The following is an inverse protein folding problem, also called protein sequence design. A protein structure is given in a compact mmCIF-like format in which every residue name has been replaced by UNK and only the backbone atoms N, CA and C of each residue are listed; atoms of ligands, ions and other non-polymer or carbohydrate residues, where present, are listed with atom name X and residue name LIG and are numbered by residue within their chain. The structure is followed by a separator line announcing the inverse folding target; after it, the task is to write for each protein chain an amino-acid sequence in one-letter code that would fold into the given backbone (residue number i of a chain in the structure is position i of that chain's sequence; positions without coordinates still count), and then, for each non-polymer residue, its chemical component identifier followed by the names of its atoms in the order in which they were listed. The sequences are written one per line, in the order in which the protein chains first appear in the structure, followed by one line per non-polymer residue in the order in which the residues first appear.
data_IF_306427107551
#
_entry.id   IF_306427107551
#
_cell.length_a   1.000
_cell.length_b   1.000
_cell.length_c   1.000
_cell.angle_alpha   90.00
_cell.angle_beta   90.00
_cell.angle_gamma   90.00
#
_symmetry.space_group_name_H-M   'P 1'
#
loop_
_entity.id
_entity.type
_entity.pdbx_description
1 polymer ?
#
# COMPACT_ATOMS: atom_id res chain seq x y z
N UNK A 1 -16.29 11.09 4.00
CA UNK A 1 -16.18 9.38 4.98
C UNK A 1 -14.55 8.85 5.15
N UNK A 2 -13.98 9.07 4.50
CA UNK A 2 -12.49 8.56 4.50
C UNK A 2 -11.94 9.23 6.51
N UNK A 3 -12.03 10.03 6.55
CA UNK A 3 -11.73 10.63 7.85
C UNK A 3 -12.29 10.08 8.92
N UNK A 4 -13.23 9.06 8.37
CA UNK A 4 -13.65 8.37 9.97
C UNK A 4 -12.76 6.91 9.87
N UNK A 5 -12.41 6.69 9.51
CA UNK A 5 -11.06 5.53 9.18
C UNK A 5 -9.79 6.07 9.74
N UNK A 6 -9.42 5.06 10.50
CA UNK A 6 -8.14 5.40 11.85
C UNK A 6 -7.23 5.18 10.48
N UNK A 7 -6.28 6.18 10.22
CA UNK A 7 -5.24 5.67 8.72
C UNK A 7 -4.34 5.60 9.56
N UNK A 8 -3.18 4.99 9.62
CA UNK A 8 -1.87 5.11 9.37
C UNK A 8 -1.49 6.88 8.58
N UNK A 9 -0.46 7.48 9.60
CA UNK A 9 0.08 8.64 9.33
C UNK A 9 0.65 8.10 8.42
N UNK A 10 0.64 9.16 6.66
CA UNK A 10 1.54 9.08 6.23
C UNK A 10 1.84 9.91 4.89
N UNK A 11 2.86 10.36 4.93
CA UNK A 11 3.61 11.51 4.17
C UNK A 11 4.13 11.50 3.10
N UNK A 12 3.48 11.95 1.66
CA UNK A 12 4.49 12.27 0.24
C UNK A 12 5.47 13.29 0.36
N UNK A 13 6.45 12.71 -0.23
CA UNK A 13 7.58 13.57 -0.62
C UNK A 13 7.87 14.02 -1.79
N UNK A 14 7.82 14.85 -2.47
CA UNK A 14 8.77 14.69 -4.25
C UNK A 14 10.51 14.99 -4.13
N UNK A 15 10.85 15.48 -3.14
CA UNK A 15 12.47 15.54 -2.93
C UNK A 15 12.63 15.54 -1.66
N UNK A 16 14.29 14.99 -1.42
CA UNK A 16 14.96 14.92 -0.13
C UNK A 16 15.02 16.02 0.60
N UNK A 17 15.44 17.08 0.16
CA UNK A 17 14.89 18.85 1.08
C UNK A 17 13.84 18.69 1.15
N UNK A 18 12.82 18.59 0.75
CA UNK A 18 11.35 19.10 1.15
C UNK A 18 11.53 17.96 2.69
N UNK A 19 11.77 16.78 2.39
CA UNK A 19 11.69 15.74 3.41
C UNK A 19 12.38 16.34 4.94
N UNK A 20 13.72 16.83 4.48
CA UNK A 20 14.99 17.22 5.27
C UNK A 20 14.09 18.64 6.02
N UNK A 21 13.32 19.24 5.71
CA UNK A 21 12.41 20.31 6.32
C UNK A 21 11.56 20.01 7.21
N UNK A 22 11.33 18.62 7.05
CA UNK A 22 10.06 18.33 7.79
C UNK A 22 10.41 17.05 8.63
N UNK A 23 11.69 16.91 9.09
CA UNK A 23 12.21 16.06 9.17
C UNK A 23 11.90 15.66 10.94
N UNK A 24 11.74 16.68 11.48
CA UNK A 24 11.70 17.38 13.29
C UNK A 24 10.10 16.26 13.77
N UNK A 25 9.40 16.13 12.24
CA UNK A 25 7.62 15.48 12.94
C UNK A 25 8.23 14.06 12.81
N UNK A 26 9.34 13.36 12.45
CA UNK A 26 10.14 11.93 12.33
C UNK A 26 10.71 11.51 13.80
N UNK A 27 11.16 12.30 14.65
CA UNK A 27 11.76 12.41 15.75
C UNK A 27 11.81 11.20 16.82
N UNK A 28 10.21 10.97 16.97
CA UNK A 28 10.09 10.27 17.98
C UNK A 28 9.10 9.14 17.36
N UNK A 29 9.13 8.50 16.25
CA UNK A 29 8.41 7.78 16.04
C UNK A 29 8.89 6.57 15.20
N UNK A 30 9.25 5.48 15.12
CA UNK A 30 9.35 4.93 13.66
C UNK A 30 8.49 5.15 12.86
N UNK A 31 9.34 5.06 11.76
CA UNK A 31 8.78 4.93 10.32
C UNK A 31 8.77 3.71 9.35
N UNK A 32 8.40 3.58 8.04
CA UNK A 32 8.97 3.16 7.16
C UNK A 32 8.93 4.00 5.79
N UNK A 33 9.57 4.10 5.26
CA UNK A 33 9.65 4.51 3.75
C UNK A 33 9.30 3.61 2.53
N UNK A 34 8.39 4.25 1.17
CA UNK A 34 7.94 3.41 0.48
C UNK A 34 8.72 3.98 -0.87
N UNK A 35 8.94 3.62 -1.60
CA UNK A 35 9.59 4.33 -3.07
C UNK A 35 8.27 4.45 -3.92
N UNK A 36 7.63 5.73 -4.29
CA UNK A 36 6.37 6.10 -4.99
C UNK A 36 6.33 4.98 -6.51
N UNK A 37 7.47 4.45 -7.11
CA UNK A 37 7.82 2.60 -7.99
C UNK A 37 8.37 1.71 -7.16
N UNK A 38 7.72 0.45 -7.75
CA UNK A 38 8.25 -0.47 -7.30
C UNK A 38 6.74 -1.49 -7.02
N UNK A 39 6.97 -2.87 -7.18
CA UNK A 39 6.16 -3.76 -6.36
C UNK A 39 6.54 -4.72 -5.02
N UNK A 40 5.79 -5.46 -4.56
CA UNK A 40 6.20 -6.83 -3.75
C UNK A 40 7.29 -6.18 -2.72
N UNK A 41 6.82 -5.26 -1.98
CA UNK A 41 8.14 -4.35 -0.93
C UNK A 41 8.97 -4.08 -1.33
N UNK A 42 9.26 -3.84 -2.38
CA UNK A 42 10.97 -4.15 -2.84
C UNK A 42 11.54 -2.92 -2.21
N UNK A 43 10.80 -1.67 -2.85
CA UNK A 43 10.99 -0.27 -1.92
C UNK A 43 11.17 0.04 -0.89
N UNK A 44 10.51 -1.12 0.11
CA UNK A 44 10.28 -0.36 1.45
C UNK A 44 11.79 -0.59 2.85
N UNK A 45 11.85 0.43 3.17
CA UNK A 45 12.63 0.14 4.38
C UNK A 45 12.69 0.58 5.17
N UNK A 46 13.14 0.12 6.61
CA UNK A 46 12.68 1.09 7.80
C UNK A 46 13.18 2.45 8.22
N UNK A 47 12.76 3.16 8.82
CA UNK A 47 13.26 4.33 9.67
C UNK A 47 13.42 4.53 10.71
N UNK A 48 14.02 3.30 11.85
CA UNK A 48 14.34 3.58 12.86
C UNK A 48 14.84 4.42 13.57
N UNK A 49 16.36 4.27 13.17
CA UNK A 49 17.06 4.97 13.43
C UNK A 49 17.79 6.54 13.03
N UNK A 50 17.97 7.35 13.51
CA UNK A 50 18.43 8.55 13.49
C UNK A 50 19.33 8.18 11.91
N UNK A 51 20.36 7.81 11.51
CA UNK A 51 20.84 7.43 10.63
C UNK A 51 20.15 6.49 9.63
N UNK A 52 19.47 6.07 9.16
CA UNK A 52 17.93 5.82 8.63
C UNK A 52 17.30 6.79 8.35
N UNK A 53 16.70 7.22 9.20
CA UNK A 53 16.07 8.62 9.31
C UNK A 53 16.48 9.52 7.71
N UNK A 54 17.89 9.49 7.66
CA UNK A 54 18.97 10.46 6.92
C UNK A 54 18.91 10.02 5.80
N UNK A 55 19.60 8.84 6.05
CA UNK A 55 20.66 7.80 4.78
C UNK A 55 19.79 7.40 3.88
N UNK A 56 18.45 7.07 4.36
CA UNK A 56 17.48 6.08 3.22
C UNK A 56 16.64 6.51 2.24
N UNK A 57 16.20 7.68 3.38
CA UNK A 57 15.31 8.88 2.15
C UNK A 57 16.16 9.57 1.01
N UNK A 58 17.62 9.70 1.11
CA UNK A 58 18.52 10.29 0.48
C UNK A 58 18.50 9.27 -0.85
N UNK A 59 18.90 8.60 -0.10
CA UNK A 59 19.20 6.97 -1.79
C UNK A 59 18.33 6.83 -2.15
N UNK A 60 16.94 6.64 -1.66
CA UNK A 60 15.58 6.01 -2.52
C UNK A 60 15.35 7.52 -3.16
N UNK A 61 15.64 8.84 -2.52
CA UNK A 61 15.04 9.58 -4.13
C UNK A 61 16.35 9.91 -5.07
N UNK A 62 17.34 9.41 -4.93
CA UNK A 62 18.83 9.59 -6.01
C UNK A 62 18.18 9.44 -6.97
N UNK A 63 17.98 10.67 -8.31
CA UNK A 63 18.25 10.30 -9.78
C UNK A 63 19.43 10.46 -10.17
N UNK A 64 20.52 9.98 -9.61
CA UNK A 64 21.61 10.31 -9.98
C UNK A 64 21.58 9.57 -11.14
N UNK A 65 22.48 9.96 -12.58
CA UNK A 65 22.46 9.54 -13.82
C UNK A 65 23.72 9.66 -14.61
N UNK A 66 24.36 8.73 -15.43
CA UNK A 66 25.42 9.29 -16.17
C UNK A 66 25.13 10.66 -16.97
N UNK A 67 24.25 11.26 -17.06
CA UNK A 67 23.79 12.33 -17.44
C UNK A 67 23.75 13.83 -16.59
N UNK A 68 24.09 13.12 -15.76
CA UNK A 68 24.00 14.25 -13.93
C UNK A 68 25.90 14.86 -14.14
N UNK A 69 26.77 13.97 -14.97
CA UNK A 69 27.84 14.43 -15.28
C UNK A 69 27.96 15.90 -15.35
N UNK A 70 27.53 16.05 -16.47
CA UNK A 70 26.97 17.20 -17.31
C UNK A 70 26.41 18.36 -16.66
N UNK A 71 25.65 18.02 -15.96
CA UNK A 71 25.09 18.74 -14.33
C UNK A 71 26.17 19.45 -14.00
N UNK A 72 26.72 18.36 -13.34
CA UNK A 72 28.06 18.65 -12.41
C UNK A 72 28.82 19.62 -12.65
N UNK A 73 29.53 19.03 -14.16
CA UNK A 73 30.92 20.40 -14.94
C UNK A 73 29.73 21.50 -14.86
N UNK A 74 28.38 21.70 -15.08
CA UNK A 74 28.01 23.16 -15.32
C UNK A 74 27.94 23.75 -14.21
N UNK A 75 27.64 22.99 -12.85
CA UNK A 75 27.57 23.95 -11.85
C UNK A 75 29.27 23.99 -11.19
N UNK A 76 30.14 23.53 -11.60
CA UNK A 76 31.34 23.44 -11.26
C UNK A 76 32.41 25.19 -12.31
N UNK A 77 31.71 24.91 -13.46
CA UNK A 77 32.04 25.87 -14.37
C UNK A 77 31.43 27.35 -14.16
N UNK A 78 30.65 27.01 -13.09
CA UNK A 78 29.64 28.63 -12.92
C UNK A 78 28.96 28.87 -14.31
N UNK A 79 28.17 28.24 -14.74
CA UNK A 79 27.38 28.52 -16.40
C UNK A 79 26.26 29.56 -16.04
N UNK A 80 26.10 30.37 -16.52
CA UNK A 80 25.09 31.95 -16.07
C UNK A 80 23.94 31.14 -16.37
N UNK A 81 23.66 30.28 -17.45
CA UNK A 81 22.50 29.67 -17.30
C UNK A 81 22.17 28.56 -16.59
N UNK A 82 22.55 28.23 -15.98
CA UNK A 82 22.51 26.73 -14.59
C UNK A 82 21.60 27.03 -13.89
N UNK A 83 20.67 26.59 -14.12
CA UNK A 83 19.60 26.24 -12.93
C UNK A 83 19.81 25.09 -11.98
N UNK A 84 20.29 25.40 -11.02
CA UNK A 84 19.99 24.32 -9.60
C UNK A 84 19.32 23.30 -9.78
N UNK A 85 18.89 22.00 -10.09
CA UNK A 85 17.88 21.38 -9.81
C UNK A 85 18.38 20.17 -8.19
N UNK A 86 17.67 19.75 -7.82
CA UNK A 86 17.55 17.85 -6.71
C UNK A 86 18.15 17.38 -7.74
N UNK A 87 19.45 16.20 -6.95
CA UNK A 87 19.92 15.40 -7.64
C UNK A 87 18.97 14.29 -6.69
N UNK A 88 17.91 14.82 -6.57
CA UNK A 88 16.98 13.59 -5.19
C UNK A 88 15.84 14.16 -5.51
N UNK A 89 15.04 13.19 -6.72
CA UNK A 89 13.93 14.22 -6.60
C UNK A 89 13.12 12.78 -7.09
N UNK A 90 13.19 11.68 -6.73
CA UNK A 90 12.31 10.59 -7.11
C UNK A 90 11.70 10.77 -5.82
N UNK A 91 10.59 10.67 -5.81
CA UNK A 91 9.13 10.54 -4.74
C UNK A 91 9.11 9.75 -4.21
N UNK A 92 8.69 9.42 -2.62
CA UNK A 92 8.56 8.64 -1.87
C UNK A 92 7.51 8.67 -0.64
N UNK A 93 7.22 8.04 -0.28
CA UNK A 93 6.16 7.98 0.66
C UNK A 93 7.11 7.39 2.02
N UNK A 94 6.13 8.41 3.51
CA UNK A 94 6.83 7.76 4.47
C UNK A 94 5.78 7.83 5.45
N UNK A 95 5.31 6.23 5.94
CA UNK A 95 4.55 5.79 6.82
C UNK A 95 4.75 5.33 7.92
N UNK A 96 3.83 5.76 9.40
CA UNK A 96 4.38 5.42 10.19
C UNK A 96 4.03 3.55 10.76
N UNK A 97 5.00 3.16 11.37
CA UNK A 97 5.28 1.83 11.48
C UNK A 97 4.40 1.45 12.59
N UNK A 98 3.81 0.45 12.07
CA UNK A 98 3.08 -0.08 13.33
C UNK A 98 3.51 -1.59 13.86
N UNK A 99 4.42 -1.84 14.92
CA UNK A 99 5.08 -2.80 15.36
C UNK A 99 4.50 -4.08 15.92
N UNK A 100 5.30 -5.28 16.14
CA UNK A 100 4.89 -6.53 16.60
C UNK A 100 3.26 -6.83 15.59
N UNK A 101 3.53 -6.55 14.30
CA UNK A 101 2.42 -7.38 13.00
C UNK A 101 2.96 -8.08 12.46
N UNK A 102 2.29 -9.66 13.06
CA UNK A 102 2.80 -10.89 12.42
C UNK A 102 2.49 -10.79 10.40
N UNK A 103 1.77 -10.21 10.26
CA UNK A 103 0.73 -10.19 8.64
C UNK A 103 0.32 -9.25 8.87
N UNK A 104 -0.47 -9.47 7.43
CA UNK A 104 -1.57 -8.24 7.39
C UNK A 104 -2.60 -9.13 6.31
N UNK A 105 -3.68 -8.89 6.01
CA UNK A 105 -4.25 -9.21 5.15
C UNK A 105 -4.67 -9.00 3.86
N UNK A 106 -4.97 -9.38 2.88
CA UNK A 106 -5.02 -8.85 1.73
C UNK A 106 -6.95 -9.19 1.28
N UNK A 107 -7.28 -8.22 1.26
CA UNK A 107 -8.82 -8.48 0.88
C UNK A 107 -8.90 -7.85 -0.54
N UNK A 108 -9.42 -8.61 -1.65
CA UNK A 108 -10.07 -7.77 -2.88
C UNK A 108 -11.35 -8.13 -2.73
N UNK A 109 -12.18 -7.15 -3.42
CA UNK A 109 -13.42 -6.55 -3.33
C UNK A 109 -14.11 -6.66 -5.10
N UNK A 110 -14.78 -7.41 -5.00
CA UNK A 110 -14.94 -7.64 -6.66
C UNK A 110 -16.83 -7.30 -6.54
N UNK A 111 -17.24 -5.80 -7.04
CA UNK A 111 -18.64 -5.73 -6.22
C UNK A 111 -18.78 -5.60 -4.82
N UNK A 112 -20.17 -7.00 -4.68
CA UNK A 112 -20.49 -7.66 -3.14
C UNK A 112 -19.79 -8.47 -2.93
N UNK A 113 -18.48 -9.11 -3.54
CA UNK A 113 -17.58 -10.43 -2.98
C UNK A 113 -16.89 -9.95 -2.75
N UNK A 114 -16.55 -10.17 -1.13
CA UNK A 114 -15.13 -10.18 -0.74
C UNK A 114 -14.01 -11.33 -0.85
N UNK A 115 -12.84 -11.31 -1.22
CA UNK A 115 -11.64 -12.51 -1.19
C UNK A 115 -10.91 -12.47 -0.12
N UNK A 116 -10.17 -12.85 0.87
CA UNK A 116 -9.31 -12.89 1.89
C UNK A 116 -8.41 -13.54 2.22
N UNK A 117 -7.37 -12.83 1.99
CA UNK A 117 -5.96 -13.68 2.78
C UNK A 117 -5.21 -13.42 3.34
N UNK A 118 -4.40 -14.09 4.62
CA UNK A 118 -3.74 -13.71 5.34
C UNK A 118 -2.50 -14.01 4.78
N UNK A 119 -1.04 -13.02 4.75
CA UNK A 119 0.15 -12.99 4.94
C UNK A 119 0.54 -12.81 5.59
N UNK A 120 1.25 -14.04 5.59
CA UNK A 120 2.37 -13.63 7.10
C UNK A 120 3.98 -13.27 6.78
N UNK A 121 4.59 -12.51 7.44
CA UNK A 121 5.81 -11.96 7.51
C UNK A 121 6.70 -12.91 7.34
N UNK A 122 7.64 -12.20 6.55
CA UNK A 122 8.83 -13.14 6.31
C UNK A 122 10.04 -13.23 7.04
N UNK A 123 10.61 -14.30 6.94
CA UNK A 123 11.41 -14.65 8.29
C UNK A 123 12.48 -13.22 8.76
N UNK A 124 12.46 -12.99 9.87
CA UNK A 124 13.16 -11.96 10.43
C UNK A 124 13.05 -10.61 9.60
N UNK A 125 11.90 -10.43 9.48
CA UNK A 125 11.48 -9.11 8.52
C UNK A 125 10.09 -8.74 8.69
N UNK A 126 9.29 -7.48 8.98
CA UNK A 126 7.96 -6.78 9.15
C UNK A 126 7.49 -6.88 7.83
N UNK A 127 7.81 -7.31 6.87
CA UNK A 127 7.06 -6.82 5.52
C UNK A 127 5.94 -8.38 5.34
N UNK A 128 4.82 -8.29 4.96
CA UNK A 128 4.01 -9.77 4.58
C UNK A 128 4.09 -9.58 2.95
N UNK A 129 4.03 -8.71 2.38
CA UNK A 129 4.03 -8.35 0.97
C UNK A 129 5.26 -9.09 0.19
N UNK A 130 4.66 -9.66 -1.00
CA UNK A 130 5.95 -10.53 -1.47
C UNK A 130 6.41 -11.88 -0.63
N UNK A 131 6.25 -12.33 0.82
CA UNK A 131 6.53 -13.79 1.59
C UNK A 131 6.18 -15.09 0.63
N UNK A 132 5.10 -14.70 -0.21
CA UNK A 132 4.28 -15.86 -0.71
C UNK A 132 4.09 -17.01 -0.22
N UNK A 133 3.72 -16.70 1.13
CA UNK A 133 2.64 -17.60 2.33
C UNK A 133 1.60 -16.98 2.62
N UNK A 134 0.79 -17.00 1.88
CA UNK A 134 -0.36 -16.87 1.56
C UNK A 134 -1.58 -18.24 2.21
N UNK A 135 -2.74 -17.91 3.41
CA UNK A 135 -3.41 -18.67 4.16
C UNK A 135 -4.85 -17.94 3.61
N UNK A 136 -5.34 -19.10 3.15
CA UNK A 136 -6.94 -18.71 2.70
C UNK A 136 -7.71 -18.86 3.79
N UNK A 137 -8.32 -18.01 4.50
CA UNK A 137 -8.85 -18.24 6.22
C UNK A 137 -9.83 -19.18 5.49
N UNK A 138 -10.11 -20.12 6.53
CA UNK A 138 -11.74 -20.00 6.76
C UNK A 138 -12.38 -19.58 7.73
N UNK A 139 -11.85 -18.63 9.03
CA UNK A 139 -12.37 -17.76 9.47
C UNK A 139 -11.64 -16.68 9.39
N UNK A 140 -12.53 -15.35 9.57
CA UNK A 140 -12.24 -14.04 9.38
C UNK A 140 -12.50 -13.19 10.59
N UNK A 141 -11.27 -13.10 11.03
CA UNK A 141 -11.26 -11.84 12.27
C UNK A 141 -12.60 -10.76 12.01
N UNK A 142 -13.22 -10.92 13.51
CA UNK A 142 -14.56 -10.17 13.10
C UNK A 142 -14.48 -8.35 13.44
N UNK A 143 -15.11 -7.98 12.32
CA UNK A 143 -15.56 -6.40 12.00
C UNK A 143 -14.14 -6.59 10.91
N UNK A 144 -13.42 -7.32 10.65
CA UNK A 144 -12.93 -7.08 9.53
C UNK A 144 -13.33 -7.06 7.93
N UNK A 145 -14.45 -7.75 7.61
CA UNK A 145 -15.44 -7.92 6.60
C UNK A 145 -16.16 -6.15 6.28
N UNK A 146 -16.10 -5.78 7.51
CA UNK A 146 -17.34 -4.23 7.60
C UNK A 146 -16.52 -3.26 7.44
N UNK A 147 -15.12 -3.36 7.96
CA UNK A 147 -13.99 -2.41 8.07
C UNK A 147 -13.55 -2.04 6.20
N UNK A 148 -13.27 -3.51 5.72
CA UNK A 148 -12.99 -3.27 4.22
C UNK A 148 -13.97 -2.91 3.23
N UNK A 149 -15.41 -3.60 3.67
CA UNK A 149 -17.09 -2.63 3.32
C UNK A 149 -17.02 -1.07 3.70
N UNK A 150 -16.64 -0.96 4.68
CA UNK A 150 -16.39 0.53 4.55
C UNK A 150 -15.35 1.47 3.41
N UNK A 151 -14.44 0.57 3.45
CA UNK A 151 -13.25 1.28 2.58
C UNK A 151 -13.92 1.40 1.27
N UNK A 152 -14.28 0.04 0.95
CA UNK A 152 -14.77 0.04 -0.63
C UNK A 152 -15.80 1.03 -0.79
N UNK A 153 -16.76 1.19 0.29
CA UNK A 153 -18.42 2.38 -0.24
C UNK A 153 -17.56 3.66 -0.41
N UNK A 154 -16.49 3.78 0.29
CA UNK A 154 -16.08 5.45 0.05
C UNK A 154 -14.76 5.67 -1.51
N UNK A 155 -15.16 4.60 -2.40
CA UNK A 155 -14.65 5.05 -3.67
C UNK A 155 -15.21 4.83 -4.45
N UNK A 156 -15.95 5.07 -5.21
CA UNK A 156 -16.47 5.07 -6.97
C UNK A 156 -15.91 3.94 -7.16
N UNK A 157 -15.43 2.73 -7.50
CA UNK A 157 -14.68 1.83 -8.44
C UNK A 157 -15.53 0.43 -8.35
N UNK A 158 -15.72 0.08 -9.76
CA UNK A 158 -15.61 -1.56 -9.43
C UNK A 158 -15.32 -2.61 -8.88
N UNK A 159 -14.10 -2.55 -8.42
CA UNK A 159 -13.21 -3.52 -7.26
C UNK A 159 -12.57 -2.62 -7.00
N UNK A 160 -11.45 -3.36 -5.55
CA UNK A 160 -10.35 -3.06 -4.66
C UNK A 160 -9.64 -4.00 -4.30
N UNK A 161 -8.42 -3.48 -4.34
CA UNK A 161 -7.66 -3.86 -2.92
C UNK A 161 -7.26 -3.74 -1.89
N UNK A 162 -7.66 -4.11 -0.74
CA UNK A 162 -6.86 -3.55 0.38
C UNK A 162 -5.89 -4.13 1.14
N UNK A 163 -4.84 -4.02 1.22
CA UNK A 163 -3.58 -4.41 2.86
C UNK A 163 -3.95 -3.76 3.72
N UNK A 164 -4.64 -4.77 4.45
CA UNK A 164 -5.28 -4.24 6.22
C UNK A 164 -4.32 -4.71 7.26
N UNK A 165 -3.78 -4.32 8.22
CA UNK A 165 -3.01 -4.74 9.61
C UNK A 165 -4.04 -4.83 10.68
N UNK A 166 -4.08 -5.75 11.44
CA UNK A 166 -4.71 -5.74 12.97
C UNK A 166 -3.53 -6.16 13.90
N UNK A 167 -3.94 -5.05 14.67
CA UNK A 167 -2.97 -5.51 16.10
C UNK A 167 -4.36 -5.04 17.51
N UNK A 168 -4.49 -5.84 17.75
CA UNK A 168 -5.73 -6.13 18.97
C UNK A 168 -6.70 -6.19 18.51
N UNK A 169 -7.69 -4.95 18.38
CA UNK A 169 -9.16 -4.66 17.93
C UNK A 169 -9.17 -3.65 17.31
N UNK A 170 -7.35 -3.22 16.67
CA UNK A 170 -7.75 -1.77 15.83
C UNK A 170 -7.39 -2.69 14.36
N UNK A 171 -8.13 -1.61 13.29
CA UNK A 171 -7.67 -2.04 12.17
C UNK A 171 -6.78 -0.91 11.08
N UNK A 172 -5.61 -1.29 10.55
CA UNK A 172 -4.91 -0.17 9.55
C UNK A 172 -4.74 -0.75 8.31
N UNK A 173 -5.53 0.46 7.48
CA UNK A 173 -4.75 0.35 5.96
C UNK A 173 -3.81 0.53 5.57
N UNK A 174 -2.64 -0.44 5.65
CA UNK A 174 -1.92 -0.05 4.10
C UNK A 174 -1.65 0.29 3.25
N UNK A 175 -2.68 0.29 2.53
CA UNK A 175 -2.40 0.37 0.91
C UNK A 175 -3.63 -0.09 0.21
N UNK A 176 -4.01 0.58 -0.37
CA UNK A 176 -5.36 0.41 -1.51
C UNK A 176 -4.59 0.00 -2.58
N UNK A 177 -5.39 -0.30 -4.17
CA UNK A 177 -4.53 -0.59 -5.15
C UNK A 177 -6.40 -0.64 -5.98
N UNK A 178 -6.75 0.33 -7.05
CA UNK A 178 -7.51 -0.58 -8.50
C UNK A 178 -7.16 -0.97 -9.33
N UNK A 179 -5.48 -1.14 -9.82
CA UNK A 179 -5.01 -1.73 -10.42
C UNK A 179 -4.19 -2.04 -10.00
N UNK A 180 -3.28 -3.39 -10.84
CA UNK A 180 -1.92 -4.25 -10.48
C UNK A 180 -1.84 -4.73 -9.37
N UNK A 181 -3.19 -5.21 -8.54
CA UNK A 181 -2.56 -5.91 -7.54
C UNK A 181 -2.99 -7.08 -7.10
N UNK A 182 -2.34 -8.35 -8.34
CA UNK A 182 -2.19 -9.53 -8.17
C UNK A 182 -3.95 -10.17 -8.24
N UNK A 183 -4.30 -9.77 -8.87
CA UNK A 183 -5.82 -10.04 -9.15
C UNK A 183 -6.14 -11.75 -9.05
N UNK A 184 -5.33 -12.47 -9.65
CA UNK A 184 -4.93 -14.01 -9.78
C UNK A 184 -5.16 -14.78 -8.82
N UNK A 185 -4.85 -13.81 -7.79
CA UNK A 185 -4.54 -14.25 -6.49
C UNK A 185 -6.22 -14.97 -6.15
N UNK A 186 -7.01 -14.81 -5.96
CA UNK A 186 -8.37 -14.90 -6.10
C UNK A 186 -8.97 -16.27 -6.83
N UNK A 187 -7.97 -16.89 -7.71
CA UNK A 187 -8.10 -18.35 -8.55
C UNK A 187 -7.67 -19.34 -7.93
N UNK A 188 -6.94 -18.85 -6.67
CA UNK A 188 -6.50 -20.07 -5.71
C UNK A 188 -7.44 -20.17 -4.69
N UNK A 189 -8.69 -19.40 -4.36
CA UNK A 189 -9.91 -19.66 -3.56
C UNK A 189 -10.52 -20.46 -3.84
N UNK A 190 -10.89 -21.22 -3.13
CA UNK A 190 -12.46 -21.87 -3.17
C UNK A 190 -13.71 -21.29 -2.95
N UNK A 191 -13.98 -20.11 -2.90
CA UNK A 191 -14.40 -19.42 -1.76
C UNK A 191 -14.20 -17.79 -1.64
N UNK A 192 -15.99 -17.23 -1.67
CA UNK A 192 -15.82 -15.64 -1.38
C UNK A 192 -16.63 -15.25 0.03
N UNK A 193 -16.99 -14.14 0.71
CA UNK A 193 -17.45 -13.80 1.72
C UNK A 193 -18.47 -13.02 0.86
N UNK A 194 -19.69 -12.89 0.50
CA UNK A 194 -21.18 -11.78 0.84
C UNK A 194 -22.07 -11.28 1.50
N UNK A 195 -22.15 -10.31 1.49
CA UNK A 195 -23.22 -9.88 2.66
C UNK A 195 -24.25 -10.37 2.52
N UNK A 196 -25.41 -11.08 3.33
CA UNK A 196 -26.75 -11.57 2.90
C UNK A 196 -28.06 -10.78 3.64
N UNK A 197 -28.78 -10.11 3.81
CA UNK A 197 -29.74 -9.99 4.89
C UNK A 197 -28.62 -9.25 5.66
N UNK A 198 -27.86 -8.40 5.45
CA UNK A 198 -26.86 -7.44 6.35
C UNK A 198 -25.96 -8.15 7.25
N UNK A 199 -25.95 -10.05 7.08
CA UNK A 199 -25.24 -10.67 7.65
C UNK A 199 -23.71 -11.39 6.56
N UNK A 200 -22.67 -11.30 6.90
CA UNK A 200 -21.51 -12.18 5.64
C UNK A 200 -22.20 -13.50 6.26
N UNK A 201 -22.19 -14.21 4.82
CA UNK A 201 -22.59 -15.72 4.61
C UNK A 201 -21.34 -15.86 3.60
N UNK A 202 -20.20 -17.11 3.92
CA UNK A 202 -19.26 -17.74 3.38
C UNK A 202 -20.05 -18.58 2.15
N UNK A 203 -19.71 -18.11 0.79
CA UNK A 203 -20.26 -19.01 -0.31
C UNK A 203 -18.56 -19.85 -1.07
N UNK A 204 -18.91 -21.04 -0.86
CA UNK A 204 -18.23 -22.13 -1.56
C UNK A 204 -18.52 -22.13 -3.20
N UNK A 205 -17.39 -21.35 -4.03
CA UNK A 205 -17.48 -21.32 -5.75
C UNK A 205 -16.27 -20.82 -6.06
N UNK A 206 -15.61 -21.61 -7.06
CA UNK A 206 -14.26 -21.54 -7.13
C UNK A 206 -14.24 -19.81 -8.66
N UNK A 207 -13.71 -18.98 -8.35
CA UNK A 207 -14.14 -17.78 -9.00
C UNK A 207 -13.22 -17.61 -10.28
N UNK A 208 -13.95 -17.00 -11.26
CA UNK A 208 -13.60 -16.89 -12.31
C UNK A 208 -12.88 -15.28 -12.60
N UNK A 209 -11.41 -15.32 -12.99
CA UNK A 209 -11.56 -13.77 -12.65
C UNK A 209 -12.24 -12.73 -13.56
N UNK A 210 -11.80 -13.35 -15.21
CA UNK A 210 -12.79 -12.49 -16.13
C UNK A 210 -14.10 -12.32 -15.42
N UNK A 211 -14.81 -13.16 -14.91
CA UNK A 211 -16.13 -12.93 -14.95
C UNK A 211 -16.77 -12.27 -13.79
N UNK A 212 -15.58 -12.23 -12.54
CA UNK A 212 -15.77 -11.37 -11.44
C UNK A 212 -15.44 -9.95 -11.65
N UNK A 213 -14.37 -9.69 -12.82
CA UNK A 213 -14.67 -7.96 -13.40
C UNK A 213 -15.21 -7.54 -14.32
N UNK A 214 -15.51 -8.56 -15.41
CA UNK A 214 -16.57 -8.29 -16.11
C UNK A 214 -18.30 -7.76 -15.12
N UNK A 215 -18.24 -8.80 -14.12
CA UNK A 215 -19.75 -8.40 -13.06
C UNK A 215 -19.66 -6.98 -12.36
N UNK A 216 -18.14 -7.05 -11.68
CA UNK A 216 -18.04 -5.70 -11.08
C UNK A 216 -18.26 -4.43 -11.82
N UNK A 217 -17.58 -4.41 -13.37
CA UNK A 217 -17.87 -3.17 -14.07
C UNK A 217 -19.35 -2.88 -14.40
N UNK A 218 -19.86 -4.30 -14.82
CA UNK A 218 -21.28 -3.89 -15.51
C UNK A 218 -22.22 -3.53 -14.17
N UNK A 219 -21.67 -3.71 -12.86
CA UNK A 219 -22.50 -3.30 -11.86
C UNK A 219 -22.70 -1.79 -11.32
N UNK A 220 -21.11 -1.58 -11.73
CA UNK A 220 -20.66 -0.54 -11.29
C UNK A 220 -21.35 0.69 -12.50
N UNK A 221 -21.22 0.22 -13.91
CA UNK A 221 -22.17 1.17 -14.90
C UNK A 221 -23.28 1.29 -14.33
N UNK A 222 -24.35 0.64 -14.11
CA UNK A 222 -25.21 0.44 -14.16
C UNK A 222 -25.63 1.11 -12.67
N UNK A 223 -24.95 1.69 -12.04
CA UNK A 223 -24.83 2.18 -10.42
C UNK A 223 -24.79 3.93 -10.64
N UNK A 224 -24.14 3.62 -11.89
CA UNK A 224 -23.31 5.45 -12.29
C UNK A 224 -23.91 5.98 -13.69
N UNK A 225 -25.17 5.29 -14.50
CA UNK A 225 -25.65 5.83 -15.26
C UNK A 225 -26.84 6.17 -14.73
#
# INVERSE_FOLDING_TARGET
QLSEIKNITAYSYGTYEDYVRNMAQFKTKSFVIKSSTGSRSKGVRPLFTPKEKLKTPKKISSTFTFQNIKYLWRKITRDNNFLPVSLHRRKFIVQEYIPNLKGDYKIIIYNSKQYIFYRENRDNDFRASGSMKFDYLTTVPEGLMDFAEKIYKSFNTPYISLDIGILGSEFFLFEFQFMYFGQRAIERSSYFYEKQNGVWAKKIETPDLEREIAHSVDAYVKRNL
#
